data_IF_609882747004
#
_entry.id   IF_609882747004
#
_cell.length_a   1.000
_cell.length_b   1.000
_cell.length_c   1.000
_cell.angle_alpha   90.00
_cell.angle_beta   90.00
_cell.angle_gamma   90.00
#
_symmetry.space_group_name_H-M   'P 1'
#
loop_
_entity.id
_entity.type
_entity.pdbx_description
1 polymer ?
#
# COMPACT_ATOMS: atom_id res chain seq x y z
N UNK A 1 -7.54 -11.96 6.49
CA UNK A 1 -6.60 -10.70 6.35
C UNK A 1 -7.32 -9.69 6.77
N UNK A 2 -6.47 -8.85 7.75
CA UNK A 2 -6.68 -7.30 8.77
C UNK A 2 -6.30 -6.40 7.78
N UNK A 3 -7.49 -5.50 7.10
CA UNK A 3 -7.04 -4.34 6.64
C UNK A 3 -7.27 -2.83 7.93
N UNK A 4 -5.75 -2.38 7.68
CA UNK A 4 -5.77 -1.23 8.18
C UNK A 4 -6.31 0.22 7.24
N UNK A 5 -7.40 1.12 8.23
CA UNK A 5 -7.68 2.08 7.71
C UNK A 5 -7.08 3.46 8.22
N UNK A 6 -6.58 4.15 7.28
CA UNK A 6 -5.46 5.40 8.11
C UNK A 6 -6.24 6.99 7.42
N UNK A 7 -6.85 7.29 7.84
CA UNK A 7 -6.60 8.98 8.01
C UNK A 7 -8.27 9.30 8.92
N UNK A 8 -9.46 10.71 8.15
CA UNK A 8 -9.76 11.40 9.07
C UNK A 8 -10.91 10.60 9.81
N UNK A 9 -12.18 10.83 10.95
CA UNK A 9 -12.81 10.14 11.41
C UNK A 9 -14.04 9.50 10.63
N UNK A 10 -14.32 10.46 9.79
CA UNK A 10 -15.62 10.70 9.06
C UNK A 10 -15.46 9.73 7.37
N UNK A 11 -14.46 9.87 6.81
CA UNK A 11 -14.07 8.76 5.98
C UNK A 11 -13.83 7.05 6.55
N UNK A 12 -12.94 7.15 7.69
CA UNK A 12 -12.41 6.16 8.14
C UNK A 12 -13.26 5.31 8.66
N UNK A 13 -14.37 5.59 9.50
CA UNK A 13 -15.73 4.92 9.61
C UNK A 13 -16.28 4.83 8.72
N UNK A 14 -16.81 5.47 7.37
CA UNK A 14 -17.71 5.08 6.22
C UNK A 14 -16.75 3.82 5.82
N UNK A 15 -15.88 4.27 5.56
CA UNK A 15 -15.04 2.87 5.04
C UNK A 15 -15.03 1.99 5.19
N UNK A 16 -14.76 1.66 6.66
CA UNK A 16 -14.91 0.60 7.53
C UNK A 16 -16.58 0.00 7.62
N UNK A 17 -17.12 0.91 7.05
CA UNK A 17 -18.66 0.30 7.28
C UNK A 17 -19.10 -0.43 5.64
N UNK A 18 -18.97 0.17 4.76
CA UNK A 18 -18.98 -0.23 3.71
C UNK A 18 -18.07 -1.49 3.23
N UNK A 19 -16.93 -1.20 3.81
CA UNK A 19 -16.29 -2.70 3.92
C UNK A 19 -17.27 -3.88 4.26
N UNK A 20 -17.36 -3.65 5.55
CA UNK A 20 -18.36 -4.80 6.36
C UNK A 20 -19.29 -5.21 5.44
N UNK A 21 -19.72 -4.76 4.93
CA UNK A 21 -20.46 -4.50 3.67
C UNK A 21 -20.47 -5.51 2.55
N UNK A 22 -19.44 -5.44 2.12
CA UNK A 22 -18.86 -5.66 0.94
C UNK A 22 -17.92 -7.22 1.01
N UNK A 23 -17.56 -7.17 2.37
CA UNK A 23 -16.60 -8.84 3.17
C UNK A 23 -17.60 -8.73 4.24
N UNK A 24 -18.13 -9.39 4.38
CA UNK A 24 -18.56 -9.40 5.81
C UNK A 24 -18.06 -10.40 6.92
N UNK A 25 -16.74 -11.27 6.47
CA UNK A 25 -15.40 -11.47 7.16
C UNK A 25 -14.20 -11.14 7.28
N UNK A 26 -14.29 -9.60 6.29
CA UNK A 26 -13.30 -9.31 6.38
C UNK A 26 -12.68 -8.66 8.22
N UNK A 27 -12.05 -8.36 8.44
CA UNK A 27 -11.34 -7.86 10.19
C UNK A 27 -10.73 -6.12 9.37
N UNK A 28 -11.08 -5.14 10.43
CA UNK A 28 -10.80 -4.05 9.87
C UNK A 28 -9.97 -2.92 11.46
N UNK A 29 -9.27 -2.38 11.08
CA UNK A 29 -8.32 -1.80 12.09
C UNK A 29 -8.46 -0.13 11.41
N UNK A 30 -8.96 0.82 12.76
CA UNK A 30 -9.17 1.93 12.20
C UNK A 30 -7.76 2.70 12.79
N UNK A 31 -7.50 4.00 12.43
CA UNK A 31 -5.79 4.37 13.07
C UNK A 31 -6.31 5.97 12.52
N UNK A 32 -7.15 6.94 13.30
CA UNK A 32 -8.27 7.97 13.25
C UNK A 32 -6.78 8.66 13.41
N UNK A 33 -6.77 9.99 12.18
CA UNK A 33 -5.62 10.97 12.28
C UNK A 33 -6.52 12.09 11.30
N UNK A 34 -6.90 13.15 12.12
CA UNK A 34 -7.64 14.27 11.32
C UNK A 34 -7.49 15.15 10.65
N UNK A 35 -6.17 15.46 10.56
CA UNK A 35 -4.87 16.18 9.94
C UNK A 35 -4.28 15.17 9.31
N UNK A 36 -3.99 15.30 7.75
CA UNK A 36 -2.80 14.68 7.20
C UNK A 36 -1.70 14.61 7.67
N UNK A 37 -0.86 15.20 8.43
CA UNK A 37 0.33 15.06 8.97
C UNK A 37 0.40 14.66 9.70
N UNK A 38 -0.24 14.37 10.93
CA UNK A 38 -0.62 13.20 12.12
C UNK A 38 -0.52 12.00 11.41
N UNK A 39 -0.94 12.05 10.10
CA UNK A 39 -1.35 10.51 9.96
C UNK A 39 0.16 9.21 9.90
N UNK A 40 1.52 10.18 9.86
CA UNK A 40 2.48 9.27 9.60
C UNK A 40 2.86 8.47 11.29
N UNK A 41 1.83 9.02 12.10
CA UNK A 41 2.45 8.42 13.55
C UNK A 41 2.40 7.04 13.66
N UNK A 42 1.09 6.95 12.70
CA UNK A 42 0.15 5.69 13.22
C UNK A 42 0.43 3.86 11.50
N UNK A 43 1.07 4.57 10.67
CA UNK A 43 1.66 3.96 9.73
C UNK A 43 2.74 2.54 10.40
N UNK A 44 3.54 2.95 10.73
CA UNK A 44 4.59 1.79 11.86
C UNK A 44 3.49 0.77 12.51
N UNK A 45 2.73 1.49 13.12
CA UNK A 45 1.75 0.61 13.99
C UNK A 45 0.73 -0.19 13.40
N UNK A 46 0.36 0.36 12.28
CA UNK A 46 -0.72 -0.09 11.36
C UNK A 46 0.25 -1.25 10.23
N UNK A 47 1.13 -1.44 10.09
CA UNK A 47 2.06 -2.33 9.21
C UNK A 47 2.33 -3.44 10.29
N UNK A 48 2.61 -3.47 11.44
CA UNK A 48 2.74 -4.21 12.80
C UNK A 48 1.65 -5.46 12.84
N UNK A 49 0.31 -4.63 12.96
CA UNK A 49 -0.96 -5.03 13.27
C UNK A 49 -2.09 -5.45 12.15
N UNK A 50 -2.16 -5.38 10.87
CA UNK A 50 -2.43 -5.60 9.57
C UNK A 50 -1.71 -6.23 8.12
N UNK A 51 -2.41 -6.76 7.58
CA UNK A 51 -2.33 -7.49 6.55
C UNK A 51 -1.74 -6.42 5.17
N UNK A 52 -2.47 -5.35 5.22
CA UNK A 52 -3.05 -4.37 4.19
C UNK A 52 -3.57 -3.59 5.10
N UNK A 53 -3.40 -2.36 3.81
CA UNK A 53 -3.65 -0.84 4.30
C UNK A 53 -4.64 0.08 2.95
N UNK A 54 -5.53 0.38 3.74
CA UNK A 54 -6.61 1.53 2.65
C UNK A 54 -6.88 2.97 3.54
N UNK A 55 -5.93 3.98 2.64
CA UNK A 55 -5.85 4.89 3.00
C UNK A 55 -7.25 5.71 2.63
N UNK A 56 -7.99 6.74 3.61
CA UNK A 56 -8.88 7.17 3.48
C UNK A 56 -8.85 8.19 2.02
N UNK A 57 -7.90 8.71 1.47
CA UNK A 57 -7.98 9.74 0.40
C UNK A 57 -6.45 9.91 0.03
N UNK A 58 -6.35 10.53 -1.14
CA UNK A 58 -4.98 10.53 -2.16
C UNK A 58 -4.25 11.40 -0.71
N UNK A 59 -4.53 12.63 -0.45
CA UNK A 59 -3.84 13.28 0.49
C UNK A 59 -3.38 12.80 1.63
N UNK A 60 -3.74 11.48 2.42
CA UNK A 60 -2.80 10.61 3.24
C UNK A 60 -1.89 10.09 2.86
N UNK A 61 -2.39 9.09 1.62
CA UNK A 61 -1.80 8.14 0.80
C UNK A 61 0.19 8.58 0.45
N UNK A 62 -0.35 10.11 -0.36
CA UNK A 62 0.77 10.90 -1.14
C UNK A 62 2.07 11.11 0.26
N UNK A 63 0.93 11.91 1.08
CA UNK A 63 1.78 12.57 2.47
C UNK A 63 2.64 10.97 3.49
N UNK A 64 2.06 10.06 3.57
CA UNK A 64 2.57 8.92 4.15
C UNK A 64 3.98 8.52 2.81
N UNK A 65 3.82 8.14 1.73
CA UNK A 65 4.52 7.67 0.93
C UNK A 65 5.74 8.90 0.56
N UNK A 66 5.86 10.00 0.89
CA UNK A 66 6.71 10.69 0.69
C UNK A 66 7.51 11.05 1.94
N UNK A 67 7.14 10.30 2.55
CA UNK A 67 7.78 9.91 4.51
C UNK A 67 8.21 8.47 4.64
N UNK A 68 7.81 7.49 4.17
CA UNK A 68 7.80 6.07 5.36
C UNK A 68 7.44 5.30 3.50
N UNK A 69 8.27 3.94 3.66
CA UNK A 69 8.55 2.96 2.36
C UNK A 69 7.55 2.00 3.02
N UNK A 70 6.35 1.97 2.69
CA UNK A 70 5.31 1.51 2.72
C UNK A 70 5.63 -0.46 2.34
N UNK A 71 5.74 -0.81 3.03
CA UNK A 71 5.84 -2.68 2.92
C UNK A 71 4.95 -3.53 2.45
N UNK A 72 3.52 -3.35 3.24
CA UNK A 72 2.85 -3.75 3.56
C UNK A 72 1.75 -3.41 2.02
N UNK A 73 0.37 -4.86 1.39
CA UNK A 73 -0.15 -4.17 0.33
C UNK A 73 -1.15 -2.74 0.38
N UNK A 74 -1.11 -1.88 -0.32
CA UNK A 74 -2.10 -0.91 -0.08
C UNK A 74 -3.02 0.05 -1.21
N UNK A 75 -3.70 0.49 -0.89
CA UNK A 75 -4.17 1.27 -1.58
C UNK A 75 -4.73 2.90 -1.24
N UNK A 76 -5.54 4.08 -1.54
CA UNK A 76 -6.73 4.61 -0.96
C UNK A 76 -7.28 4.86 -1.46
N UNK A 77 -8.55 5.36 -1.13
CA UNK A 77 -9.67 5.44 -1.60
C UNK A 77 -9.92 6.98 -2.34
N UNK A 78 -9.93 7.37 -3.99
CA UNK A 78 -9.94 8.80 -4.96
C UNK A 78 -11.62 8.81 -4.06
N UNK A 79 -11.06 10.93 -5.05
CA UNK A 79 -12.74 11.23 -5.30
C UNK A 79 -12.80 11.10 -7.23
N UNK A 80 -13.49 10.82 -7.05
CA UNK A 80 -13.85 10.84 -8.80
C UNK A 80 -15.25 11.76 -9.40
N UNK A 81 -15.49 11.59 -10.53
CA UNK A 81 -16.78 11.89 -10.32
C UNK A 81 -18.32 11.66 -9.96
N UNK A 82 -17.92 10.18 -9.51
CA UNK A 82 -19.23 9.56 -8.46
C UNK A 82 -18.72 10.65 -7.10
N UNK A 83 -17.97 10.84 -6.86
CA UNK A 83 -18.02 11.96 -5.20
C UNK A 83 -18.19 13.17 -5.75
N UNK A 84 -17.97 13.71 -6.80
CA UNK A 84 -18.57 15.25 -7.53
C UNK A 84 -20.28 15.31 -7.20
N UNK A 85 -20.69 13.70 -7.80
CA UNK A 85 -22.44 13.44 -7.97
C UNK A 85 -23.03 13.83 -6.89
N UNK A 86 -22.36 13.11 -6.28
CA UNK A 86 -23.02 12.93 -4.67
C UNK A 86 -22.88 14.37 -4.13
N UNK A 87 -21.93 14.63 -4.08
CA UNK A 87 -22.31 16.33 -3.65
C UNK A 87 -23.30 17.53 -4.47
N UNK A 88 -23.26 17.37 -5.76
CA UNK A 88 -24.20 18.04 -6.30
C UNK A 88 -25.58 17.28 -6.16
N UNK A 89 -25.83 16.07 -5.77
CA UNK A 89 -26.94 15.81 -5.57
C UNK A 89 -27.49 16.33 -3.83
N UNK A 90 -26.52 16.40 -3.06
CA UNK A 90 -26.50 17.02 -1.61
C UNK A 90 -26.63 18.25 -1.54
N UNK A 91 -26.32 19.33 -2.82
CA UNK A 91 -26.89 20.57 -2.81
C UNK A 91 -28.21 21.04 -3.46
N UNK A 92 -28.32 20.00 -4.45
CA UNK A 92 -29.74 20.28 -4.78
C UNK A 92 -30.53 19.95 -3.70
N UNK A 93 -30.50 18.60 -2.69
CA UNK A 93 -31.50 18.54 -1.52
C UNK A 93 -31.37 19.24 -0.97
N UNK A 94 -30.74 20.23 -0.63
CA UNK A 94 -30.66 21.64 0.13
C UNK A 94 -31.46 22.78 -0.29
N UNK A 95 -31.81 22.35 -1.26
CA UNK A 95 -32.18 23.71 -2.68
C UNK A 95 -31.71 24.55 -2.96
N UNK A 96 -30.07 24.52 -2.52
CA UNK A 96 -29.27 25.44 -2.90
C UNK A 96 -28.93 25.63 -4.42
N UNK A 97 -28.32 27.04 -5.71
CA UNK A 97 -28.43 26.66 -6.90
C UNK A 97 -26.96 26.12 -7.11
N UNK A 98 -26.80 25.48 -7.76
CA UNK A 98 -25.31 25.02 -8.19
C UNK A 98 -24.78 25.82 -9.70
N UNK A 99 -23.94 26.97 -9.23
CA UNK A 99 -24.13 27.79 -10.03
C UNK A 99 -22.78 28.63 -9.97
N UNK A 100 -21.84 29.21 -8.64
CA UNK A 100 -21.04 29.20 -8.33
C UNK A 100 -20.59 28.83 -7.10
N UNK A 101 -18.94 28.00 -7.57
CA UNK A 101 -18.48 27.12 -6.63
C UNK A 101 -17.07 26.79 -6.84
N UNK A 102 -16.54 26.87 -5.64
CA UNK A 102 -15.30 26.28 -5.30
C UNK A 102 -14.94 24.91 -5.11
N UNK A 103 -13.67 24.04 -5.33
CA UNK A 103 -13.49 22.70 -5.32
C UNK A 103 -12.21 22.17 -5.67
N UNK A 104 -12.16 21.50 -4.38
CA UNK A 104 -10.32 21.57 -4.22
C UNK A 104 -10.08 19.51 -4.32
N UNK A 105 -9.16 18.78 -4.57
CA UNK A 105 -8.25 17.65 -4.69
C UNK A 105 -8.64 16.95 -5.78
N UNK A 106 -9.96 17.30 -6.76
CA UNK A 106 -10.06 16.48 -8.24
C UNK A 106 -9.62 17.39 -8.87
N UNK A 107 -9.07 16.84 -10.21
CA UNK A 107 -8.88 17.63 -11.81
C UNK A 107 -9.86 18.36 -11.77
N UNK A 108 -9.56 19.22 -12.58
CA UNK A 108 -10.34 20.01 -13.55
C UNK A 108 -11.16 19.06 -14.39
N UNK A 109 -10.56 18.36 -15.15
CA UNK A 109 -11.56 17.87 -16.48
C UNK A 109 -12.43 16.98 -15.91
N UNK A 110 -12.23 16.61 -14.63
CA UNK A 110 -13.24 15.73 -13.49
C UNK A 110 -14.75 16.59 -13.95
N UNK A 111 -14.33 17.31 -12.77
CA UNK A 111 -15.26 18.33 -12.77
C UNK A 111 -16.23 19.33 -13.95
N UNK A 112 -15.58 19.05 -15.03
CA UNK A 112 -16.16 19.57 -16.47
C UNK A 112 -16.79 18.38 -16.94
N UNK A 113 -16.24 16.95 -16.42
CA UNK A 113 -16.87 15.85 -17.67
C UNK A 113 -18.30 15.83 -16.24
N UNK A 114 -18.04 16.30 -15.33
CA UNK A 114 -19.41 15.93 -14.19
C UNK A 114 -20.40 17.20 -14.54
N UNK A 115 -19.73 18.21 -14.92
CA UNK A 115 -20.87 19.51 -15.68
C UNK A 115 -21.61 19.30 -16.61
N UNK A 116 -20.91 18.81 -17.77
CA UNK A 116 -21.03 18.08 -18.86
C UNK A 116 -22.41 17.07 -18.34
N UNK A 117 -21.98 15.93 -18.05
CA UNK A 117 -22.82 15.02 -17.64
C UNK A 117 -24.66 15.03 -17.88
N UNK A 118 -24.35 15.80 -16.54
CA UNK A 118 -25.38 16.57 -16.24
C UNK A 118 -26.11 17.73 -16.83
N UNK A 119 -25.55 18.68 -17.60
CA UNK A 119 -26.21 19.37 -18.51
C UNK A 119 -26.01 21.04 -17.23
N UNK A 120 -25.16 20.69 -16.25
CA UNK A 120 -24.78 22.19 -15.13
C UNK A 120 -24.25 23.38 -15.96
N UNK A 121 -24.63 24.29 -16.32
CA UNK A 121 -24.65 25.70 -16.56
C UNK A 121 -24.20 26.55 -15.45
N UNK A 122 -22.95 25.84 -15.38
CA UNK A 122 -22.90 26.63 -13.83
C UNK A 122 -21.45 28.02 -14.40
N UNK A 123 -21.51 29.09 -13.81
CA UNK A 123 -21.47 30.24 -14.17
C UNK A 123 -19.83 31.45 -13.45
N UNK A 124 -19.40 30.15 -12.73
CA UNK A 124 -17.83 30.09 -11.63
C UNK A 124 -17.55 29.13 -11.40
N UNK A 125 -16.54 28.29 -11.99
CA UNK A 125 -16.09 27.20 -11.36
C UNK A 125 -14.78 27.62 -10.93
N UNK A 126 -13.98 27.21 -9.93
CA UNK A 126 -12.71 27.67 -9.36
C UNK A 126 -12.00 25.99 -9.25
N UNK A 127 -11.12 25.72 -9.82
CA UNK A 127 -10.77 24.25 -9.14
C UNK A 127 -9.36 24.27 -8.37
N UNK A 128 -8.79 23.52 -7.57
CA UNK A 128 -7.56 23.40 -7.05
C UNK A 128 -7.20 21.89 -6.49
N UNK A 129 -6.87 21.27 -7.76
CA UNK A 129 -6.51 20.08 -7.91
C UNK A 129 -5.86 19.74 -6.61
N UNK A 130 -5.49 18.48 -6.33
CA UNK A 130 -4.53 18.00 -5.10
C UNK A 130 -3.26 18.39 -5.43
N UNK A 131 -2.58 18.64 -4.18
CA UNK A 131 -0.84 19.29 -4.18
C UNK A 131 0.03 18.94 -2.94
N UNK A 132 0.87 18.06 -3.01
CA UNK A 132 1.63 18.07 -1.54
C UNK A 132 1.84 19.78 -1.11
N UNK A 133 1.91 20.43 -1.77
CA UNK A 133 2.66 21.57 -1.30
C UNK A 133 1.97 22.43 -0.58
N UNK A 134 0.39 22.37 -0.76
CA UNK A 134 -0.89 23.17 0.12
C UNK A 134 -1.05 22.19 0.89
N UNK A 135 -1.37 23.08 2.09
CA UNK A 135 -1.75 23.00 3.03
C UNK A 135 -3.23 22.73 3.57
N UNK A 136 -3.66 22.00 4.35
CA UNK A 136 -5.40 22.29 4.87
C UNK A 136 -5.52 23.89 5.20
N UNK A 137 -4.92 24.61 5.93
CA UNK A 137 -4.89 25.78 6.29
C UNK A 137 -4.77 26.44 5.33
N UNK A 138 -3.97 26.91 3.93
CA UNK A 138 -4.34 27.44 2.89
C UNK A 138 -5.82 26.96 1.52
N UNK A 139 -5.74 25.99 1.78
CA UNK A 139 -7.08 25.49 1.29
C UNK A 139 -8.12 26.07 1.63
N UNK A 140 -8.31 25.96 2.91
CA UNK A 140 -9.22 26.91 3.55
C UNK A 140 -9.38 28.46 2.96
N UNK A 141 -8.19 28.85 3.81
CA UNK A 141 -8.55 30.48 3.44
C UNK A 141 -8.62 30.89 1.69
N UNK A 142 -8.34 29.89 0.92
CA UNK A 142 -8.72 30.06 -0.63
C UNK A 142 -9.94 29.91 -1.13
N UNK A 143 -10.64 28.60 -0.53
CA UNK A 143 -12.27 28.85 -0.46
C UNK A 143 -12.70 29.94 -0.08
N UNK A 144 -12.19 30.60 1.37
CA UNK A 144 -12.97 31.83 2.66
C UNK A 144 -12.74 33.01 1.32
N UNK A 145 -11.35 32.95 0.79
CA UNK A 145 -11.24 34.32 -0.11
C UNK A 145 -11.87 34.22 -1.32
N UNK A 146 -12.48 32.94 -2.06
CA UNK A 146 -13.23 33.18 -3.23
C UNK A 146 -14.87 33.84 -2.86
N UNK A 147 -15.20 32.71 -1.58
CA UNK A 147 -16.91 33.17 -1.23
C UNK A 147 -16.64 35.10 -0.18
N UNK A 148 -15.76 35.62 0.44
CA UNK A 148 -15.83 36.66 0.73
C UNK A 148 -15.61 37.90 -0.91
N UNK A 149 -14.88 37.26 -2.19
CA UNK A 149 -14.83 38.37 -3.05
C UNK A 149 -16.20 37.99 -3.91
N UNK A 150 -17.02 37.55 -3.64
CA UNK A 150 -18.19 37.03 -4.33
C UNK A 150 -18.20 36.49 -5.82
N UNK A 151 -16.90 35.35 -5.50
CA UNK A 151 -16.63 34.73 -7.06
C UNK A 151 -17.28 32.86 -6.82
N UNK A 152 -17.81 32.92 -5.36
CA UNK A 152 -18.17 31.59 -5.31
C UNK A 152 -19.47 31.69 -3.91
N UNK A 153 -20.76 30.96 -4.61
CA UNK A 153 -21.70 30.37 -3.21
C UNK A 153 -21.39 29.41 -2.71
N UNK A 154 -20.77 28.48 -2.77
CA UNK A 154 -20.29 27.27 -2.25
C UNK A 154 -19.26 26.68 -2.52
N UNK A 155 -18.83 26.03 -1.23
CA UNK A 155 -17.42 25.37 -1.32
C UNK A 155 -17.66 23.61 -1.09
N UNK A 156 -16.57 23.13 -1.85
CA UNK A 156 -16.63 21.60 -2.18
C UNK A 156 -15.37 21.35 -1.48
N UNK A 157 -15.26 20.41 -0.93
CA UNK A 157 -13.84 19.68 -0.47
C UNK A 157 -13.44 18.29 -0.11
N UNK A 158 -12.56 17.89 -0.45
CA UNK A 158 -12.16 16.21 -0.36
C UNK A 158 -11.46 16.36 0.82
N UNK A 159 -11.26 17.19 1.49
CA UNK A 159 -10.39 17.18 2.95
C UNK A 159 -11.28 17.22 4.30
N UNK A 160 -11.10 16.35 5.18
CA UNK A 160 -11.81 16.19 6.60
C UNK A 160 -11.72 17.37 7.19
N UNK A 161 -10.43 17.97 7.44
CA UNK A 161 -10.16 19.05 8.74
C UNK A 161 -10.31 20.35 7.72
N UNK A 162 -10.68 20.39 6.39
CA UNK A 162 -10.74 21.52 5.53
C UNK A 162 -12.62 21.84 5.68
N UNK A 163 -12.99 20.77 5.31
CA UNK A 163 -14.60 20.19 5.70
C UNK A 163 -14.76 20.96 7.06
N UNK A 164 -15.00 20.56 8.44
CA UNK A 164 -15.13 20.60 9.34
C UNK A 164 -14.76 22.12 9.83
N UNK A 165 -13.51 23.22 9.90
CA UNK A 165 -13.32 24.58 9.89
C UNK A 165 -14.15 25.42 9.38
N UNK A 166 -13.95 24.79 7.85
CA UNK A 166 -15.09 26.01 7.11
C UNK A 166 -16.48 25.65 7.52
N UNK A 167 -17.19 24.74 8.09
CA UNK A 167 -18.46 24.34 8.69
C UNK A 167 -18.50 24.90 10.16
N UNK A 168 -17.39 24.83 10.47
CA UNK A 168 -17.90 25.72 12.44
C UNK A 168 -17.57 26.94 11.75
N UNK A 169 -16.57 27.82 10.80
CA UNK A 169 -17.25 28.84 10.67
C UNK A 169 -18.21 29.60 10.12
N UNK A 170 -19.29 28.74 9.51
CA UNK A 170 -20.04 28.89 9.32
C UNK A 170 -20.47 29.09 7.62
N UNK A 171 -19.37 28.35 6.86
CA UNK A 171 -19.47 28.30 5.50
C UNK A 171 -20.68 27.58 4.68
N UNK A 172 -21.22 28.12 3.30
CA UNK A 172 -21.89 27.10 2.90
C UNK A 172 -20.70 26.08 2.09
N UNK A 173 -20.44 24.85 3.02
CA UNK A 173 -19.55 23.68 2.57
C UNK A 173 -20.30 22.61 1.93
N UNK A 174 -19.38 21.98 1.43
CA UNK A 174 -20.01 20.60 1.07
C UNK A 174 -18.84 19.37 1.15
N UNK A 175 -18.93 18.15 1.28
CA UNK A 175 -18.31 17.26 1.61
C UNK A 175 -18.41 16.52 -0.08
N UNK A 176 -16.73 16.55 -0.71
CA UNK A 176 -16.80 15.21 -1.51
C UNK A 176 -16.34 13.89 -0.62
N UNK A 177 -17.19 13.26 -0.64
CA UNK A 177 -17.47 11.66 0.14
C UNK A 177 -16.90 10.32 -0.95
N UNK A 178 -16.44 9.65 -0.51
CA UNK A 178 -16.49 8.19 -1.10
C UNK A 178 -17.54 7.88 -1.84
N UNK A 179 -17.31 6.99 -2.55
CA UNK A 179 -18.93 6.19 -3.09
C UNK A 179 -18.54 4.88 -2.71
N UNK A 180 -19.52 3.92 -2.63
CA UNK A 180 -18.87 2.29 -2.15
C UNK A 180 -18.29 2.09 -3.29
N UNK A 181 -18.40 2.39 -4.63
CA UNK A 181 -18.37 1.82 -5.92
C UNK A 181 -16.31 1.70 -5.67
N UNK A 182 -16.37 3.19 -4.90
CA UNK A 182 -14.73 3.56 -5.22
C UNK A 182 -13.56 2.56 -3.59
N UNK A 183 -14.62 2.40 -2.82
CA UNK A 183 -13.95 1.61 -1.80
C UNK A 183 -14.17 0.41 -2.24
N UNK A 184 -14.82 -0.32 -3.06
CA UNK A 184 -15.14 -1.25 -3.53
C UNK A 184 -13.35 -1.63 -4.38
N UNK A 185 -13.33 -1.00 -5.56
CA UNK A 185 -12.16 -0.72 -5.97
C UNK A 185 -10.73 -0.62 -5.56
N UNK A 186 -10.81 0.20 -4.72
CA UNK A 186 -9.70 0.02 -3.66
C UNK A 186 -9.67 -1.14 -2.94
N UNK A 187 -10.41 -1.67 -2.29
CA UNK A 187 -10.87 -2.98 -1.80
C UNK A 187 -9.72 -4.30 -2.53
N UNK A 188 -11.01 -4.38 -3.86
CA UNK A 188 -10.42 -5.30 -5.19
C UNK A 188 -9.16 -5.09 -5.02
N UNK A 189 -8.28 -3.69 -5.25
CA UNK A 189 -6.60 -3.82 -5.36
C UNK A 189 -5.89 -4.20 -4.29
N UNK A 190 -6.50 -3.92 -3.03
CA UNK A 190 -5.52 -4.18 -2.31
C UNK A 190 -5.46 -5.90 -1.71
N UNK A 191 -6.90 -6.38 -1.93
CA UNK A 191 -7.19 -7.97 -1.80
C UNK A 191 -6.52 -8.61 -3.16
N UNK A 192 -6.25 -7.79 -3.99
CA UNK A 192 -5.38 -8.24 -5.81
C UNK A 192 -3.77 -8.52 -5.17
N UNK A 193 -3.27 -7.10 -4.20
CA UNK A 193 -2.04 -7.02 -4.10
C UNK A 193 -2.04 -7.87 -2.80
N UNK A 194 -1.99 -7.73 -2.04
CA UNK A 194 -1.91 -9.50 -0.84
C UNK A 194 -2.10 -11.07 -1.48
N UNK A 195 -3.11 -11.00 -2.22
CA UNK A 195 -3.31 -12.56 -2.85
C UNK A 195 -2.01 -12.61 -3.35
N UNK A 196 -1.13 -11.02 -4.54
CA UNK A 196 0.00 -11.77 -5.15
C UNK A 196 1.10 -11.66 -4.27
N UNK A 197 0.93 -11.09 -2.71
CA UNK A 197 2.53 -10.81 -1.81
C UNK A 197 2.47 -12.74 -1.75
N UNK A 198 1.22 -12.92 -1.36
CA UNK A 198 1.41 -14.43 -0.48
C UNK A 198 1.35 -15.23 -1.33
N UNK A 199 1.30 -15.46 -2.72
CA UNK A 199 1.67 -16.00 -3.74
C UNK A 199 3.21 -16.19 -4.12
N UNK A 200 3.54 -14.95 -4.10
CA UNK A 200 5.00 -14.75 -4.34
C UNK A 200 5.70 -15.96 -3.12
N UNK A 201 5.48 -15.27 -2.25
CA UNK A 201 5.91 -15.75 -0.97
C UNK A 201 5.74 -17.23 -1.04
N UNK A 202 4.97 -18.10 -1.35
CA UNK A 202 4.62 -19.15 -1.14
C UNK A 202 5.50 -20.09 -2.59
N UNK A 203 5.51 -19.09 -3.95
CA UNK A 203 5.79 -19.99 -5.25
C UNK A 203 7.86 -20.83 -4.37
N UNK A 204 7.99 -21.81 -5.64
CA UNK A 204 9.35 -22.93 -5.13
C UNK A 204 10.11 -21.86 -5.90
N UNK A 205 10.99 -21.79 -4.78
CA UNK A 205 12.47 -21.48 -5.52
C UNK A 205 13.91 -22.68 -5.43
N UNK A 206 13.97 -22.78 -6.70
CA UNK A 206 15.16 -24.05 -6.71
C UNK A 206 16.70 -23.11 -6.77
N UNK A 207 17.46 -23.74 -5.40
CA UNK A 207 18.73 -23.47 -5.58
C UNK A 207 19.53 -24.57 -6.02
N UNK A 208 20.72 -23.95 -6.79
CA UNK A 208 21.60 -25.82 -7.34
C UNK A 208 22.56 -25.48 -6.65
N UNK A 209 23.19 -26.09 -5.85
CA UNK A 209 24.43 -26.42 -5.63
C UNK A 209 25.63 -27.01 -6.01
N UNK A 210 26.63 -26.37 -6.10
CA UNK A 210 27.83 -27.17 -6.91
C UNK A 210 28.93 -27.58 -6.33
N UNK A 211 29.50 -28.08 -5.90
CA UNK A 211 30.94 -28.42 -5.37
C UNK A 211 32.06 -28.79 -6.46
N UNK A 212 32.59 -27.66 -6.80
CA UNK A 212 33.80 -28.25 -7.33
C UNK A 212 35.20 -28.04 -6.96
N UNK A 213 36.29 -28.90 -6.85
CA UNK A 213 37.39 -29.47 -6.09
C UNK A 213 38.17 -28.35 -7.67
N UNK A 214 39.59 -27.75 -6.64
CA UNK A 214 39.96 -26.44 -6.61
C UNK A 214 41.42 -27.16 -6.83
N UNK A 215 41.92 -28.16 -6.19
CA UNK A 215 43.32 -28.92 -5.76
C UNK A 215 43.23 -29.87 -6.79
N UNK A 216 44.04 -29.69 -7.97
CA UNK A 216 44.71 -31.19 -8.30
C UNK A 216 45.48 -31.76 -7.89
N UNK A 217 45.55 -32.87 -6.87
CA UNK A 217 46.57 -33.47 -5.99
C UNK A 217 45.79 -34.78 -5.95
N UNK A 218 46.93 -35.84 -6.02
CA UNK A 218 47.49 -37.57 -5.79
C UNK A 218 46.10 -38.15 -5.02
N UNK A 219 45.40 -38.57 -5.30
CA UNK A 219 43.59 -39.41 -4.68
C UNK A 219 44.68 -40.19 -3.50
N UNK A 220 43.63 -40.36 -2.72
CA UNK A 220 43.58 -41.20 -1.28
C UNK A 220 42.43 -41.73 -1.57
N UNK A 221 41.48 -42.30 -2.10
CA UNK A 221 40.07 -42.43 -2.15
C UNK A 221 39.05 -42.69 -0.98
N UNK A 222 39.41 -43.24 0.10
CA UNK A 222 39.10 -43.09 1.20
C UNK A 222 38.90 -41.80 2.04
N UNK A 223 40.08 -40.39 1.78
CA UNK A 223 40.13 -40.03 2.62
C UNK A 223 39.21 -38.36 1.64
N UNK A 224 38.73 -38.95 0.19
CA UNK A 224 37.74 -37.77 -0.42
C UNK A 224 36.12 -38.35 -0.58
N UNK A 225 36.16 -39.61 0.18
CA UNK A 225 34.69 -40.34 0.52
C UNK A 225 34.71 -39.09 2.09
N UNK A 226 35.36 -39.49 2.73
CA UNK A 226 35.00 -38.58 4.12
C UNK A 226 34.90 -37.52 4.28
N UNK A 227 35.96 -36.37 3.40
CA UNK A 227 35.79 -35.05 3.15
C UNK A 227 34.12 -34.78 2.79
N UNK A 228 33.84 -35.70 1.07
CA UNK A 228 32.85 -35.57 0.61
C UNK A 228 31.71 -35.95 1.49
N UNK A 229 31.29 -37.07 2.50
CA UNK A 229 30.59 -37.12 3.59
C UNK A 229 30.19 -36.35 4.33
N UNK A 230 31.16 -35.47 5.05
CA UNK A 230 31.45 -34.47 6.06
C UNK A 230 30.91 -33.06 5.06
N UNK A 231 30.97 -32.90 3.98
CA UNK A 231 30.44 -31.69 3.08
C UNK A 231 28.77 -32.06 2.85
N UNK A 232 28.53 -33.01 2.64
CA UNK A 232 27.42 -33.34 2.41
C UNK A 232 26.16 -33.29 4.00
N UNK A 233 27.01 -33.56 5.04
CA UNK A 233 26.52 -33.78 6.36
C UNK A 233 26.03 -31.77 6.44
N UNK A 234 26.97 -31.04 5.93
CA UNK A 234 27.04 -29.59 5.64
C UNK A 234 25.70 -29.01 5.16
N UNK A 235 25.51 -29.54 4.26
CA UNK A 235 24.87 -29.44 2.59
C UNK A 235 23.54 -29.65 3.66
N UNK A 236 22.81 -30.60 4.35
CA UNK A 236 21.93 -31.08 5.03
C UNK A 236 21.31 -30.48 5.83
N UNK A 237 22.59 -29.71 6.75
CA UNK A 237 22.22 -28.94 7.89
C UNK A 237 21.65 -27.52 7.40
N UNK A 238 22.13 -27.28 6.51
CA UNK A 238 21.84 -25.73 5.59
C UNK A 238 20.29 -25.82 5.46
N UNK A 239 20.23 -26.87 4.49
CA UNK A 239 18.58 -27.31 4.20
C UNK A 239 18.11 -27.44 4.63
N UNK A 240 17.80 -28.13 5.80
CA UNK A 240 17.06 -28.46 7.34
C UNK A 240 17.00 -26.91 7.79
N UNK A 241 17.87 -26.11 8.12
CA UNK A 241 17.57 -25.39 8.79
C UNK A 241 17.18 -23.82 8.01
N UNK A 242 16.63 -24.25 6.41
CA UNK A 242 15.95 -23.35 6.24
C UNK A 242 14.49 -24.02 4.92
N UNK A 243 14.62 -25.08 6.57
CA UNK A 243 13.04 -26.07 6.28
C UNK A 243 13.25 -26.36 4.76
N UNK A 244 14.08 -26.59 3.81
CA UNK A 244 14.19 -26.63 2.28
C UNK A 244 13.96 -28.49 2.18
N UNK A 245 13.45 -28.67 1.07
CA UNK A 245 13.51 -30.08 0.32
C UNK A 245 15.25 -30.21 -0.34
N UNK A 246 15.91 -31.50 -0.08
CA UNK A 246 17.18 -32.03 -0.79
C UNK A 246 17.23 -33.12 -1.91
N UNK A 247 17.20 -32.66 -3.33
CA UNK A 247 17.66 -33.86 -3.83
C UNK A 247 18.98 -33.90 -4.57
N UNK A 248 19.76 -34.94 -4.77
CA UNK A 248 20.98 -34.98 -5.25
C UNK A 248 20.92 -35.31 -6.40
N UNK A 249 21.77 -34.26 -7.71
CA UNK A 249 21.49 -34.39 -9.12
C UNK A 249 23.26 -34.99 -9.42
N UNK A 250 23.63 -36.18 -9.81
CA UNK A 250 24.81 -37.00 -9.39
C UNK A 250 25.53 -36.97 -8.25
N UNK A 251 27.28 -37.09 -8.20
CA UNK A 251 27.69 -36.61 -7.62
C UNK A 251 28.20 -35.34 -6.15
N UNK A 252 28.26 -34.20 -7.43
CA UNK A 252 28.77 -32.77 -6.78
C UNK A 252 27.65 -32.20 -6.66
N UNK A 253 26.49 -31.94 -7.19
CA UNK A 253 25.57 -31.13 -7.24
C UNK A 253 24.15 -31.62 -6.08
N UNK A 254 23.78 -30.37 -5.81
CA UNK A 254 22.82 -30.61 -4.40
C UNK A 254 21.59 -29.65 -5.08
N UNK A 255 20.44 -30.33 -5.48
CA UNK A 255 19.02 -29.24 -6.22
C UNK A 255 18.48 -29.60 -4.94
N UNK A 256 17.86 -27.89 -4.44
CA UNK A 256 17.54 -27.31 -2.97
C UNK A 256 16.23 -27.06 -3.22
N UNK A 257 15.19 -27.38 -2.94
CA UNK A 257 13.85 -26.65 -3.13
C UNK A 257 13.58 -26.31 -1.82
N UNK A 258 13.27 -24.76 -1.89
CA UNK A 258 12.76 -23.74 -1.07
C UNK A 258 11.19 -23.22 -1.24
N UNK A 259 10.39 -22.23 -0.35
CA UNK A 259 9.87 -21.77 -0.47
C UNK A 259 10.08 -19.96 -1.26
N UNK A 260 10.03 -19.31 -2.11
CA UNK A 260 10.82 -18.21 -2.31
C UNK A 260 10.91 -17.16 -1.51
N UNK A 261 10.13 -17.04 -0.23
CA UNK A 261 9.80 -16.29 0.61
C UNK A 261 10.99 -16.47 1.87
N UNK A 262 11.82 -17.67 1.61
CA UNK A 262 12.69 -18.23 2.50
C UNK A 262 14.11 -17.96 2.07
N UNK A 263 13.68 -18.19 0.30
CA UNK A 263 15.61 -17.62 -0.13
C UNK A 263 15.49 -16.86 -0.28
N UNK A 264 14.72 -15.80 -0.49
CA UNK A 264 15.01 -14.17 -0.35
C UNK A 264 14.85 -13.67 0.94
N UNK A 265 15.20 -14.13 2.01
CA UNK A 265 15.14 -14.12 3.59
C UNK A 265 16.52 -13.57 3.77
N UNK A 266 16.93 -12.22 4.31
CA UNK A 266 18.31 -12.03 4.56
C UNK A 266 19.23 -13.57 5.26
N UNK A 267 18.33 -13.44 6.61
CA UNK A 267 18.57 -14.11 7.39
C UNK A 267 19.31 -15.75 6.64
N UNK A 268 18.84 -15.94 6.02
CA UNK A 268 19.11 -17.64 5.08
C UNK A 268 20.02 -17.06 4.11
N UNK A 269 20.35 -16.24 3.68
CA UNK A 269 21.71 -15.82 2.39
C UNK A 269 22.72 -15.97 3.45
N UNK A 270 23.00 -14.83 4.83
CA UNK A 270 23.83 -15.41 5.76
C UNK A 270 24.04 -16.80 5.65
N UNK A 271 22.80 -17.80 6.33
CA UNK A 271 23.46 -19.09 6.36
C UNK A 271 24.13 -20.16 5.55
N UNK A 272 23.68 -19.16 4.05
CA UNK A 272 24.33 -19.89 2.70
C UNK A 272 25.49 -19.54 2.41
N UNK A 273 26.05 -18.17 3.11
CA UNK A 273 27.46 -17.60 2.93
C UNK A 273 28.13 -18.24 4.44
N UNK A 274 28.09 -18.39 5.33
CA UNK A 274 28.40 -19.45 6.25
C UNK A 274 28.88 -20.62 5.74
N UNK A 275 27.86 -21.60 5.09
CA UNK A 275 27.95 -22.69 3.91
C UNK A 275 29.16 -22.66 2.97
N UNK A 276 29.23 -21.76 2.30
CA UNK A 276 30.10 -21.57 1.43
C UNK A 276 31.38 -21.38 2.07
N UNK A 277 31.89 -20.62 3.34
CA UNK A 277 33.02 -20.56 4.02
C UNK A 277 33.45 -21.70 4.95
N UNK A 278 32.49 -22.89 5.17
CA UNK A 278 33.21 -24.00 5.74
C UNK A 278 33.24 -25.27 4.65
N UNK A 279 32.93 -24.86 3.66
CA UNK A 279 33.10 -25.83 2.22
C UNK A 279 34.50 -25.15 1.95
N UNK A 280 34.44 -23.99 2.06
CA UNK A 280 35.80 -23.49 1.57
C UNK A 280 37.40 -24.23 2.70
N UNK A 281 36.93 -23.79 3.65
CA UNK A 281 38.54 -24.30 4.75
C UNK A 281 38.41 -26.10 4.45
N UNK A 282 37.63 -26.90 3.74
CA UNK A 282 37.91 -27.99 3.29
C UNK A 282 38.42 -28.23 1.91
N UNK A 283 39.03 -27.03 1.27
CA UNK A 283 39.30 -26.87 -0.02
C UNK A 283 38.33 -27.36 -1.30
N UNK A 284 37.60 -27.03 -1.06
CA UNK A 284 35.79 -27.13 -2.27
C UNK A 284 35.61 -25.82 -2.01
N UNK A 285 35.37 -25.43 -3.34
CA UNK A 285 34.18 -24.66 -3.86
C UNK A 285 32.66 -24.68 -4.33
N UNK A 286 31.45 -23.86 -3.18
CA UNK A 286 30.02 -24.09 -3.49
C UNK A 286 29.97 -22.78 -4.07
N UNK A 287 29.31 -23.19 -5.45
CA UNK A 287 28.64 -22.29 -6.34
C UNK A 287 27.54 -22.22 -5.94
#
# INVERSE_FOLDING_TARGET
MIVGIIGPSDSGFKIKDDLKQIDSDLKTKIYVREKVVDTIEVISKCEDECDAIIFTGCAVYEFIKSKYEISKPHSFVPRSGTSIMKAFWAIKSANIKLDKFSIDVVDRYVVEDALKEFDIKATSVFCNPFSLEVGESELVEWHIKLFEENKTDIMLTGFGAVYNELKERGYPVFRLQATIQLIKESYDKVKSEYALSKARFSQIAVEILSLIDYKEKIDNYYSDMIKKSDMDKLVVNYVRSIQGSLFLLGRNDYVVFVHKGVADNEYNYDKLFNLKREIKDMAFLLV
#
